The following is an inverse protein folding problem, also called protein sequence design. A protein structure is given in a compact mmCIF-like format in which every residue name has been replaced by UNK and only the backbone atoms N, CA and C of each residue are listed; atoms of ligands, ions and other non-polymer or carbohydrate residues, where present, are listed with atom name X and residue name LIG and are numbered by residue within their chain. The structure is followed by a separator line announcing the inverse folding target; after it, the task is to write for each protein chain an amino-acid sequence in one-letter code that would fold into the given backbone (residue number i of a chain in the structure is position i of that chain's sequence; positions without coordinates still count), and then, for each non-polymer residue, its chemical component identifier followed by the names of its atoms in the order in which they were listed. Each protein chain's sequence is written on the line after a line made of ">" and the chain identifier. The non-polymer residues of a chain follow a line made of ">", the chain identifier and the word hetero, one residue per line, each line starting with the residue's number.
data_IF_690254222240
#
_entry.id   IF_690254222240
#
_cell.length_a   1.000
_cell.length_b   1.000
_cell.length_c   1.000
_cell.angle_alpha   90.00
_cell.angle_beta   90.00
_cell.angle_gamma   90.00
#
_symmetry.space_group_name_H-M   'P 1'
#
loop_
_entity.id
_entity.type
_entity.pdbx_description
1 polymer ?
#
# COMPACT_ATOMS: atom_id res chain seq x y z
N UNK A 1 15.01 45.34 12.79
CA UNK A 1 13.46 45.05 13.20
C UNK A 1 13.63 43.92 12.06
N UNK A 2 12.75 42.53 12.08
CA UNK A 2 12.89 41.31 11.75
C UNK A 2 13.22 41.28 10.45
N UNK A 3 14.27 40.61 9.48
CA UNK A 3 14.48 39.63 8.31
C UNK A 3 13.17 38.73 9.10
N UNK A 4 12.12 38.40 8.69
CA UNK A 4 11.46 37.10 8.09
C UNK A 4 12.30 36.24 7.32
N UNK A 5 13.76 35.47 7.69
CA UNK A 5 13.70 34.48 6.23
C UNK A 5 12.96 33.40 6.32
N UNK A 6 11.81 33.51 5.42
CA UNK A 6 11.20 32.18 5.04
C UNK A 6 11.96 31.51 4.82
N UNK A 7 12.50 30.22 5.61
CA UNK A 7 13.11 29.11 5.02
C UNK A 7 12.53 28.85 3.86
N UNK A 8 13.42 28.67 2.73
CA UNK A 8 13.10 28.72 1.07
C UNK A 8 13.09 26.79 1.31
N UNK A 9 12.50 26.04 2.13
CA UNK A 9 12.61 24.33 2.44
C UNK A 9 11.33 23.63 2.32
N UNK A 10 10.63 24.87 0.99
CA UNK A 10 9.39 23.83 0.09
C UNK A 10 10.43 22.78 -0.82
N UNK A 11 10.44 21.68 -0.47
CA UNK A 11 10.67 20.76 -1.49
C UNK A 11 10.37 20.73 -3.16
N UNK A 12 11.36 20.49 -3.78
CA UNK A 12 11.15 21.12 -5.16
C UNK A 12 9.81 19.82 -6.04
N UNK A 13 8.80 20.29 -6.56
CA UNK A 13 8.02 20.03 -6.44
C UNK A 13 7.36 19.67 -8.23
N UNK A 14 7.67 18.54 -8.58
CA UNK A 14 7.31 18.40 -10.40
C UNK A 14 6.13 18.01 -10.36
N UNK A 15 5.28 18.30 -11.75
CA UNK A 15 4.01 18.51 -11.82
C UNK A 15 4.10 17.64 -12.87
N UNK A 16 3.10 16.08 -12.84
CA UNK A 16 2.88 15.09 -14.05
C UNK A 16 1.84 15.47 -14.64
N UNK A 17 1.47 14.64 -15.57
CA UNK A 17 0.04 14.52 -16.29
C UNK A 17 0.05 13.16 -16.13
N UNK A 18 -1.15 12.75 -15.52
CA UNK A 18 -2.16 10.89 -15.80
C UNK A 18 -3.06 11.15 -16.99
N UNK A 19 -2.82 10.06 -17.53
CA UNK A 19 -4.26 9.82 -18.36
C UNK A 19 -4.74 8.54 -17.73
N UNK A 20 -5.99 8.41 -17.61
CA UNK A 20 -6.80 7.37 -16.93
C UNK A 20 -8.41 7.26 -17.89
N UNK A 21 -8.89 6.09 -17.57
CA UNK A 21 -10.43 5.97 -18.10
C UNK A 21 -10.83 6.46 -17.31
N UNK A 22 -12.37 7.20 -17.99
CA UNK A 22 -13.30 7.94 -17.21
C UNK A 22 -13.99 6.72 -16.27
N UNK A 23 -14.23 5.72 -16.09
CA UNK A 23 -14.52 4.96 -15.85
C UNK A 23 -13.85 4.49 -14.35
N UNK A 24 -12.74 4.70 -14.16
CA UNK A 24 -11.34 4.21 -13.52
C UNK A 24 -11.40 5.41 -12.51
N UNK A 25 -11.64 6.86 -13.14
CA UNK A 25 -11.27 8.13 -12.44
C UNK A 25 -13.09 8.30 -11.31
N UNK A 26 -13.80 7.58 -11.91
CA UNK A 26 -15.02 7.80 -11.18
C UNK A 26 -14.76 6.95 -9.81
N UNK A 27 -14.23 5.96 -9.92
CA UNK A 27 -14.01 5.01 -8.90
C UNK A 27 -12.68 5.74 -7.81
N UNK A 28 -11.52 6.34 -8.38
CA UNK A 28 -10.98 6.98 -7.44
C UNK A 28 -11.41 8.28 -6.90
N UNK A 29 -12.41 8.98 -7.46
CA UNK A 29 -13.48 9.60 -7.04
C UNK A 29 -14.43 9.65 -5.69
N UNK A 30 -15.12 8.36 -5.73
CA UNK A 30 -15.72 7.90 -4.62
C UNK A 30 -15.00 7.45 -3.30
N UNK A 31 -13.40 6.71 -3.91
CA UNK A 31 -12.37 6.20 -3.08
C UNK A 31 -11.68 7.65 -1.73
N UNK A 32 -11.51 8.72 -3.05
CA UNK A 32 -10.80 9.69 -1.82
C UNK A 32 -11.82 10.47 -0.92
N UNK A 33 -13.01 10.29 -1.52
CA UNK A 33 -13.90 11.15 -0.45
C UNK A 33 -14.26 10.40 0.42
N UNK A 34 -14.75 8.72 0.54
CA UNK A 34 -14.95 8.16 1.69
C UNK A 34 -13.69 7.62 2.51
N UNK A 35 -12.76 7.99 2.17
CA UNK A 35 -11.15 8.13 2.76
C UNK A 35 -10.64 9.03 3.35
N UNK A 36 -11.99 10.35 3.62
CA UNK A 36 -11.58 11.63 4.08
C UNK A 36 -10.44 12.70 3.60
N UNK A 37 -10.08 12.48 2.31
CA UNK A 37 -8.87 13.18 1.92
C UNK A 37 -9.07 14.48 1.35
N UNK A 38 -8.53 15.37 1.75
CA UNK A 38 -8.67 17.12 1.38
C UNK A 38 -8.97 17.27 -0.20
N UNK A 39 -8.23 16.48 -0.85
CA UNK A 39 -8.14 16.32 -2.64
C UNK A 39 -7.97 15.11 -3.13
N UNK A 40 -8.36 15.00 -4.47
CA UNK A 40 -7.99 13.97 -5.43
C UNK A 40 -6.12 13.80 -5.32
N UNK A 41 -5.73 14.87 -5.54
CA UNK A 41 -4.09 15.11 -6.13
C UNK A 41 -3.66 14.35 -4.59
N UNK A 42 -3.74 14.90 -3.17
CA UNK A 42 -3.53 14.50 -2.19
C UNK A 42 -3.55 13.13 -2.21
N UNK A 43 -4.98 11.80 -2.57
CA UNK A 43 -5.06 10.95 -2.50
C UNK A 43 -4.04 9.80 -3.42
N UNK A 44 -4.15 10.43 -5.04
CA UNK A 44 -3.20 10.03 -6.08
C UNK A 44 -1.67 9.97 -5.49
N UNK A 45 -1.11 11.38 -4.68
CA UNK A 45 0.05 11.22 -4.22
C UNK A 45 0.45 10.15 -3.54
N UNK A 46 -0.05 10.11 -2.38
CA UNK A 46 -0.31 8.97 -1.21
C UNK A 46 -0.33 7.41 -1.69
N UNK A 47 -1.56 7.10 -3.02
CA UNK A 47 -1.54 6.22 -3.47
C UNK A 47 -0.22 5.39 -4.22
N UNK A 48 0.44 6.79 -5.06
CA UNK A 48 1.40 6.76 -5.59
C UNK A 48 3.02 6.25 -4.57
N UNK A 49 2.61 6.67 -3.63
CA UNK A 49 3.52 6.82 -2.46
C UNK A 49 3.82 5.57 -2.09
N UNK A 50 2.64 4.67 -1.55
CA UNK A 50 2.36 3.78 -1.20
C UNK A 50 2.70 2.55 -1.66
N UNK A 51 2.14 2.88 -3.24
CA UNK A 51 2.75 1.70 -4.13
C UNK A 51 4.23 1.55 -4.56
N UNK A 52 5.05 2.59 -3.92
CA UNK A 52 6.66 2.85 -4.21
C UNK A 52 7.17 2.06 -2.52
N UNK A 53 6.49 2.54 -1.64
CA UNK A 53 7.44 2.00 -0.48
C UNK A 53 6.99 1.11 0.00
N UNK A 54 5.94 0.20 -0.24
CA UNK A 54 5.74 -1.10 0.10
C UNK A 54 4.95 -1.77 -1.04
N UNK A 55 6.25 -1.95 -2.29
CA UNK A 55 6.34 -2.66 -3.52
C UNK A 55 5.46 -4.44 -3.04
N UNK A 56 5.55 -5.09 -2.23
CA UNK A 56 5.11 -6.10 -1.46
C UNK A 56 3.79 -5.99 -1.48
N UNK A 57 2.89 -4.98 -1.58
CA UNK A 57 1.47 -4.91 -1.57
C UNK A 57 0.73 -5.99 -2.82
N UNK A 58 1.90 -5.52 -4.24
CA UNK A 58 1.33 -6.54 -4.89
C UNK A 58 1.53 -7.71 -4.90
N UNK A 59 2.64 -8.11 -3.81
CA UNK A 59 3.21 -9.50 -3.96
C UNK A 59 2.34 -10.03 -2.66
N UNK A 60 2.41 -9.54 -1.67
CA UNK A 60 1.36 -10.13 -0.37
C UNK A 60 -0.19 -10.47 -1.06
N UNK A 61 -1.15 -9.73 -1.55
CA UNK A 61 -2.02 -10.58 -2.27
C UNK A 61 -1.56 -11.82 -2.96
N UNK A 62 -1.32 -11.86 -3.61
CA UNK A 62 -0.54 -13.24 -4.33
C UNK A 62 0.15 -14.00 -3.45
N UNK A 63 0.49 -13.76 -2.77
CA UNK A 63 1.09 -14.85 -1.58
C UNK A 63 -0.23 -15.37 -0.19
N UNK A 64 -1.18 -14.20 -0.71
CA UNK A 64 -2.36 -14.36 0.59
C UNK A 64 -3.22 -15.10 -0.20
N UNK A 65 -3.47 -15.35 -1.86
CA UNK A 65 -3.89 -16.01 -3.03
C UNK A 65 -3.50 -17.40 -2.78
N UNK A 66 -1.71 -17.84 -2.54
CA UNK A 66 -1.50 -18.95 -2.64
C UNK A 66 -1.69 -19.75 -1.17
N UNK A 67 -1.26 -18.98 -0.67
CA UNK A 67 -1.74 -19.45 1.00
C UNK A 67 -3.25 -19.71 1.12
N UNK A 68 -4.35 -19.45 0.46
CA UNK A 68 -5.45 -19.86 0.67
C UNK A 68 -6.13 -20.94 0.04
N UNK A 69 -5.37 -21.09 -1.25
CA UNK A 69 -5.29 -22.12 -2.42
C UNK A 69 -4.76 -23.33 -2.13
N UNK A 70 -3.25 -23.41 -0.52
CA UNK A 70 -2.74 -24.28 -0.46
C UNK A 70 -3.52 -24.78 1.05
N UNK A 71 -4.65 -23.61 1.55
CA UNK A 71 -5.23 -24.06 2.55
C UNK A 71 -6.82 -25.13 2.26
N UNK A 72 -7.11 -24.94 1.29
CA UNK A 72 -7.96 -25.51 0.23
C UNK A 72 -7.78 -27.00 -0.12
N UNK A 73 -6.51 -27.04 -0.65
CA UNK A 73 -5.97 -28.34 -0.86
C UNK A 73 -5.94 -29.20 -0.14
N UNK A 74 -5.74 -28.62 1.57
CA UNK A 74 -5.48 -30.20 2.64
C UNK A 74 -3.90 -29.93 2.85
N UNK A 75 -3.28 -28.94 2.16
CA UNK A 75 -1.79 -29.26 2.19
C UNK A 75 -0.82 -27.92 3.36
N UNK A 76 -2.16 -27.74 4.26
CA UNK A 76 -1.70 -26.83 5.46
C UNK A 76 -0.63 -27.77 6.61
N UNK A 77 0.44 -27.58 6.82
CA UNK A 77 1.40 -27.49 8.01
C UNK A 77 0.50 -27.01 9.34
N UNK A 78 0.44 -28.33 10.30
CA UNK A 78 -0.20 -27.97 11.87
C UNK A 78 0.74 -27.17 12.23
N UNK A 79 0.53 -26.25 13.27
CA UNK A 79 0.81 -24.88 14.16
C UNK A 79 2.46 -26.46 14.32
N UNK A 80 2.20 -27.33 15.30
CA UNK A 80 2.81 -27.83 16.12
C UNK A 80 3.82 -28.99 15.14
N UNK A 81 3.56 -28.93 13.92
CA UNK A 81 4.43 -29.44 13.00
C UNK A 81 5.49 -28.33 12.28
N UNK A 82 4.71 -26.81 11.86
CA UNK A 82 5.83 -25.88 11.57
C UNK A 82 6.96 -25.46 12.95
N UNK A 83 6.41 -26.10 14.63
CA UNK A 83 7.22 -25.68 15.17
C UNK A 83 8.10 -26.21 15.48
N UNK A 84 7.85 -27.94 15.01
CA UNK A 84 8.81 -28.70 15.15
C UNK A 84 9.94 -28.52 14.13
N UNK A 85 9.11 -28.75 12.75
CA UNK A 85 10.45 -28.09 11.50
C UNK A 85 11.17 -27.04 11.66
N UNK A 86 11.07 -25.99 12.45
CA UNK A 86 12.04 -24.74 12.42
C UNK A 86 12.47 -24.82 13.70
N UNK A 87 12.23 -25.65 15.01
CA UNK A 87 13.21 -25.90 16.11
C UNK A 87 12.37 -24.53 16.84
N UNK A 88 10.87 -24.13 16.59
CA UNK A 88 10.72 -23.09 17.90
C UNK A 88 9.42 -24.19 18.58
N UNK A 89 8.91 -25.23 18.48
CA UNK A 89 8.92 -25.80 20.01
C UNK A 89 9.95 -26.12 21.17
N UNK A 90 10.00 -24.75 21.75
CA UNK A 90 10.78 -24.62 22.43
C UNK A 90 10.56 -25.93 24.08
N UNK A 91 11.38 -25.99 24.61
CA UNK A 91 11.26 -26.43 26.22
C UNK A 91 10.86 -25.00 26.89
#
# INVERSE_FOLDING_TARGET
>A
MSETGSDDTNPEIDRINLRISRSFLEVVDEAWRERGFNSRSEYIRYALRDAVNHPEGAGFWKDLAISEAQFDEGDSLSSDEVKRKHGLDGE
#
